data_IF_630156919286
#
_entry.id   IF_630156919286
#
_cell.length_a   1.000
_cell.length_b   1.000
_cell.length_c   1.000
_cell.angle_alpha   90.00
_cell.angle_beta   90.00
_cell.angle_gamma   90.00
#
_symmetry.space_group_name_H-M   'P 1'
#
loop_
_entity.id
_entity.type
_entity.pdbx_description
1 polymer ?
#
# COMPACT_ATOMS: atom_id res chain seq x y z
N UNK A 1 31.94 -48.32 -47.17
CA UNK A 1 31.24 -48.70 -45.99
C UNK A 1 30.22 -47.23 -45.21
N UNK A 2 29.28 -47.18 -45.23
CA UNK A 2 28.42 -46.04 -44.88
C UNK A 2 27.87 -46.35 -43.58
N UNK A 3 28.17 -45.81 -42.45
CA UNK A 3 26.88 -45.89 -41.41
C UNK A 3 26.99 -44.23 -40.53
N UNK A 4 26.11 -43.54 -40.93
CA UNK A 4 25.85 -42.19 -40.26
C UNK A 4 25.47 -42.88 -38.29
N UNK A 5 25.56 -42.79 -37.34
CA UNK A 5 24.67 -42.70 -36.15
C UNK A 5 24.48 -41.34 -35.85
N UNK A 6 23.55 -40.54 -35.94
CA UNK A 6 22.67 -40.42 -35.01
C UNK A 6 22.61 -40.41 -33.36
N UNK A 7 22.54 -39.47 -32.52
CA UNK A 7 22.56 -39.09 -31.29
C UNK A 7 22.21 -38.12 -30.68
N UNK A 8 21.16 -38.00 -30.33
CA UNK A 8 20.25 -36.93 -30.01
C UNK A 8 20.95 -35.79 -28.74
N UNK A 9 21.13 -34.78 -29.27
CA UNK A 9 21.39 -33.71 -28.10
C UNK A 9 20.03 -33.36 -27.48
N UNK A 10 19.77 -33.74 -25.80
CA UNK A 10 18.92 -33.67 -24.91
C UNK A 10 18.76 -32.31 -24.39
N UNK A 11 18.31 -31.62 -24.93
CA UNK A 11 18.27 -30.44 -24.57
C UNK A 11 17.62 -29.93 -23.07
N UNK A 12 18.60 -29.80 -22.08
CA UNK A 12 17.63 -29.06 -20.72
C UNK A 12 17.01 -27.41 -21.15
N UNK A 13 15.76 -27.93 -20.97
CA UNK A 13 15.04 -26.63 -21.01
C UNK A 13 14.71 -26.22 -19.62
N UNK A 14 15.48 -25.08 -19.56
CA UNK A 14 15.18 -24.32 -17.99
C UNK A 14 13.90 -24.09 -17.90
N UNK A 15 13.08 -24.61 -16.46
CA UNK A 15 11.78 -24.45 -16.40
C UNK A 15 11.83 -23.20 -15.63
N UNK A 16 11.34 -22.22 -15.96
CA UNK A 16 10.73 -20.71 -15.50
C UNK A 16 9.95 -20.93 -14.35
N UNK A 17 10.15 -20.92 -12.91
CA UNK A 17 9.64 -21.04 -12.22
C UNK A 17 8.91 -19.76 -11.66
N UNK A 18 7.54 -19.60 -12.15
CA UNK A 18 6.73 -18.56 -11.60
C UNK A 18 6.92 -17.37 -10.71
N UNK A 19 7.18 -16.26 -10.69
CA UNK A 19 7.41 -15.75 -9.46
C UNK A 19 6.35 -16.20 -7.98
N UNK A 20 6.93 -16.61 -7.63
CA UNK A 20 6.24 -16.94 -6.07
C UNK A 20 6.04 -15.94 -5.28
N UNK A 21 4.91 -14.76 -5.26
CA UNK A 21 4.41 -14.24 -4.72
C UNK A 21 4.19 -14.08 -3.45
N UNK A 22 5.68 -14.59 -2.52
CA UNK A 22 5.20 -15.06 -0.87
C UNK A 22 5.12 -13.72 -0.59
N UNK A 23 3.50 -13.11 -0.08
CA UNK A 23 3.55 -12.15 0.92
C UNK A 23 3.76 -12.87 2.17
N UNK A 24 4.19 -12.57 2.71
CA UNK A 24 4.30 -13.11 4.50
C UNK A 24 3.37 -12.43 4.90
N UNK A 25 2.17 -12.92 4.79
CA UNK A 25 0.85 -12.30 6.01
C UNK A 25 1.46 -12.56 7.38
N UNK A 26 1.89 -11.90 8.08
CA UNK A 26 2.26 -12.41 9.53
C UNK A 26 0.52 -12.09 10.35
N UNK A 27 0.41 -13.95 9.88
CA UNK A 27 -1.25 -14.40 10.53
C UNK A 27 -0.62 -14.39 12.11
N UNK A 28 -1.11 -13.03 12.86
CA UNK A 28 -1.18 -13.12 14.27
C UNK A 28 -2.78 -13.25 14.41
N UNK A 29 -3.35 -13.47 15.89
CA UNK A 29 -4.78 -14.14 16.22
C UNK A 29 -5.79 -13.35 15.64
N UNK A 30 -5.56 -11.91 15.47
CA UNK A 30 -7.03 -10.98 14.71
C UNK A 30 -7.17 -11.31 13.73
N UNK A 31 -7.02 -12.93 13.60
CA UNK A 31 -7.78 -12.82 11.91
C UNK A 31 -9.41 -12.80 11.59
N UNK A 32 -9.92 -12.81 12.79
CA UNK A 32 -11.46 -13.20 12.67
C UNK A 32 -12.31 -12.10 13.53
N UNK A 33 -11.48 -11.64 14.29
CA UNK A 33 -12.63 -10.25 14.79
C UNK A 33 -12.15 -8.84 14.95
N UNK A 34 -12.51 -8.06 14.49
CA UNK A 34 -12.46 -6.77 14.42
C UNK A 34 -12.11 -6.16 12.83
N UNK A 35 -12.39 -4.77 12.76
CA UNK A 35 -12.38 -3.67 11.62
C UNK A 35 -11.12 -4.00 11.64
N UNK A 36 -10.33 -4.12 10.16
CA UNK A 36 -8.66 -3.25 9.61
C UNK A 36 -9.34 -3.09 8.86
N UNK A 37 -7.84 -2.15 8.61
CA UNK A 37 -7.64 -1.31 7.25
C UNK A 37 -6.51 -2.15 6.21
N UNK A 38 -6.74 -1.71 4.83
CA UNK A 38 -5.72 -2.40 3.95
C UNK A 38 -4.76 -1.33 3.55
N UNK A 39 -3.69 -1.75 3.67
CA UNK A 39 -3.15 0.21 2.89
C UNK A 39 -2.33 -0.60 1.65
N UNK A 40 -2.85 0.39 0.51
CA UNK A 40 -2.00 -0.36 -0.74
C UNK A 40 -1.42 0.80 -1.22
N UNK A 41 0.00 0.93 -1.86
CA UNK A 41 0.94 1.39 -2.51
C UNK A 41 1.22 1.03 -3.36
N UNK A 42 0.74 1.90 -4.53
CA UNK A 42 1.37 1.18 -6.42
C UNK A 42 2.16 2.19 -6.48
N UNK A 43 3.50 1.81 -6.90
CA UNK A 43 4.70 2.34 -7.75
C UNK A 43 4.11 2.25 -9.42
N UNK A 44 4.12 3.43 -9.47
CA UNK A 44 3.50 3.56 -11.26
C UNK A 44 4.64 4.12 -12.31
N UNK A 45 4.62 3.92 -13.48
CA UNK A 45 5.42 3.60 -14.49
C UNK A 45 5.46 5.55 -14.54
N UNK A 46 6.91 5.35 -14.77
CA UNK A 46 7.18 7.06 -15.43
C UNK A 46 6.44 7.27 -16.45
N UNK A 47 5.49 8.85 -16.08
CA UNK A 47 4.99 9.49 -17.12
C UNK A 47 3.05 8.84 -17.42
N UNK A 48 3.10 7.59 -16.25
CA UNK A 48 1.42 7.15 -16.10
C UNK A 48 1.11 7.27 -14.86
N UNK A 49 1.49 8.67 -13.93
CA UNK A 49 0.65 9.14 -13.07
C UNK A 49 -0.41 9.86 -13.53
N UNK A 50 -0.56 10.76 -14.43
CA UNK A 50 -1.91 11.42 -14.67
C UNK A 50 -3.04 10.56 -15.49
N UNK A 51 -2.63 9.70 -16.22
CA UNK A 51 -3.33 8.69 -16.86
C UNK A 51 -3.77 7.97 -15.96
N UNK A 52 -3.00 7.13 -14.89
CA UNK A 52 -3.81 6.72 -13.48
C UNK A 52 -4.71 7.01 -12.92
N UNK A 53 -4.32 8.86 -12.50
CA UNK A 53 -5.35 9.67 -11.16
C UNK A 53 -6.39 9.76 -12.40
N UNK A 54 -6.69 9.92 -13.55
CA UNK A 54 -7.69 10.42 -14.91
C UNK A 54 -8.60 8.89 -14.87
N UNK A 55 -7.99 7.76 -14.82
CA UNK A 55 -8.31 6.95 -15.04
C UNK A 55 -9.38 6.71 -13.27
N UNK A 56 -8.30 6.57 -12.36
CA UNK A 56 -8.82 6.21 -10.85
C UNK A 56 -10.02 7.36 -10.49
N UNK A 57 -9.95 8.60 -10.81
CA UNK A 57 -11.17 9.69 -10.97
C UNK A 57 -12.61 8.98 -11.29
N UNK A 58 -12.22 9.09 -12.28
CA UNK A 58 -13.38 8.54 -13.24
C UNK A 58 -14.12 7.21 -12.86
N UNK A 59 -13.60 6.13 -12.61
CA UNK A 59 -14.14 4.69 -12.15
C UNK A 59 -13.80 4.64 -10.64
N UNK A 60 -13.50 5.01 -9.57
CA UNK A 60 -13.48 4.71 -8.28
C UNK A 60 -14.75 4.58 -7.78
N UNK A 61 -15.83 5.48 -8.32
CA UNK A 61 -17.06 4.78 -7.77
C UNK A 61 -17.55 3.87 -7.95
N UNK A 62 -17.18 3.09 -9.10
CA UNK A 62 -17.96 1.60 -9.21
C UNK A 62 -17.17 0.95 -7.85
N UNK A 63 -15.76 0.70 -7.39
CA UNK A 63 -14.88 0.16 -6.43
C UNK A 63 -15.92 0.50 -5.05
N UNK A 64 -15.75 1.69 -4.97
CA UNK A 64 -16.60 2.23 -3.56
C UNK A 64 -17.92 2.13 -3.29
N UNK A 65 -19.15 1.69 -4.72
CA UNK A 65 -19.70 1.10 -4.35
C UNK A 65 -19.97 -0.70 -3.45
N UNK A 66 -18.63 -0.93 -3.63
CA UNK A 66 -18.55 -2.14 -2.67
C UNK A 66 -17.84 -2.32 -1.57
N UNK A 67 -17.29 -1.13 -1.83
CA UNK A 67 -15.78 -0.91 -0.44
C UNK A 67 -15.68 0.26 0.13
N UNK A 68 -15.61 0.57 1.52
CA UNK A 68 -15.70 2.24 1.61
C UNK A 68 -13.88 2.40 1.83
N UNK A 69 -13.80 3.48 0.83
CA UNK A 69 -12.61 4.21 0.47
C UNK A 69 -12.55 4.94 1.74
N UNK A 70 -11.18 4.92 2.40
CA UNK A 70 -11.30 5.77 3.54
C UNK A 70 -10.23 6.65 3.33
N UNK A 71 -9.20 6.67 2.21
CA UNK A 71 -8.77 8.19 1.70
C UNK A 71 -7.65 7.78 0.24
N UNK A 72 -7.18 8.41 -0.70
CA UNK A 72 -6.47 8.08 -1.24
C UNK A 72 -5.85 9.24 -1.85
N UNK A 73 -3.79 9.42 -2.42
CA UNK A 73 -3.09 10.57 -2.18
C UNK A 73 -2.34 9.28 -3.23
N UNK A 74 -1.86 10.93 -3.96
CA UNK A 74 -0.87 10.75 -4.69
C UNK A 74 0.33 10.90 -3.90
N UNK A 75 1.62 10.67 -3.59
CA UNK A 75 2.82 11.16 -3.45
C UNK A 75 3.99 11.90 -3.80
N UNK A 76 3.76 12.49 -2.70
CA UNK A 76 4.80 14.04 -4.04
C UNK A 76 5.59 13.98 -3.25
N UNK A 77 6.54 13.76 -1.94
CA UNK A 77 7.46 13.31 -1.46
C UNK A 77 7.81 12.33 -0.62
N UNK A 78 9.04 11.54 -0.30
CA UNK A 78 9.28 10.62 0.32
C UNK A 78 9.65 9.43 -0.12
N UNK A 79 10.48 9.43 -0.79
CA UNK A 79 11.75 8.39 -1.67
C UNK A 79 11.33 8.37 -3.08
N UNK A 80 10.95 7.41 -3.72
CA UNK A 80 10.45 6.70 -5.05
C UNK A 80 9.14 7.57 -5.90
N UNK A 81 9.36 8.41 -6.28
CA UNK A 81 8.05 9.28 -7.12
C UNK A 81 7.45 8.58 -7.89
N UNK A 82 6.00 8.99 -8.40
CA UNK A 82 5.14 8.31 -9.01
C UNK A 82 3.90 6.81 -7.86
N UNK A 83 4.07 7.15 -6.95
CA UNK A 83 3.45 6.91 -5.87
C UNK A 83 1.98 6.99 -6.06
N UNK A 84 1.17 5.71 -5.95
CA UNK A 84 -0.14 6.32 -5.21
C UNK A 84 -0.17 5.61 -4.42
N UNK A 85 -0.98 5.80 -2.86
CA UNK A 85 -1.47 5.35 -1.49
C UNK A 85 -2.84 5.21 -1.25
N UNK A 86 -3.78 4.44 -1.15
CA UNK A 86 -5.07 4.50 -0.43
C UNK A 86 -5.54 3.42 0.41
N UNK A 87 -6.45 4.06 1.35
CA UNK A 87 -7.16 3.42 2.28
C UNK A 87 -8.25 2.36 2.21
N UNK A 88 -8.24 1.57 2.49
CA UNK A 88 -9.97 0.36 2.43
C UNK A 88 -9.78 -0.01 3.96
N UNK A 89 -11.33 0.32 4.47
CA UNK A 89 -11.76 -0.11 5.52
C UNK A 89 -12.55 -1.76 5.02
N UNK A 90 -12.40 -2.76 6.24
CA UNK A 90 -13.38 -3.77 6.11
C UNK A 90 -12.87 -4.36 7.36
N UNK A 91 -14.85 -4.83 7.45
CA UNK A 91 -15.16 -5.26 9.01
C UNK A 91 -14.20 -6.83 9.88
N UNK A 92 -13.63 -7.74 8.39
CA UNK A 92 -13.06 -8.97 8.83
C UNK A 92 -12.32 -9.25 7.46
N UNK A 93 -11.89 -10.47 7.64
CA UNK A 93 -10.77 -10.99 6.38
C UNK A 93 -12.46 -11.62 5.45
N UNK A 94 -13.42 -12.35 5.80
CA UNK A 94 -14.99 -12.75 5.16
C UNK A 94 -15.39 -11.69 4.21
N UNK A 95 -15.54 -11.01 5.32
CA UNK A 95 -15.75 -9.22 4.60
C UNK A 95 -15.44 -8.77 3.31
N UNK A 96 -14.20 -8.84 3.42
CA UNK A 96 -12.69 -8.13 2.09
C UNK A 96 -12.99 -9.25 1.40
N UNK A 97 -13.25 -10.47 1.52
CA UNK A 97 -13.64 -11.43 0.39
C UNK A 97 -14.14 -11.41 0.19
N UNK A 98 -15.57 -11.45 0.55
CA UNK A 98 -16.61 -11.36 0.05
C UNK A 98 -16.94 -9.83 -1.04
N UNK A 99 -16.40 -8.79 -0.98
CA UNK A 99 -16.42 -7.47 -1.78
C UNK A 99 -15.85 -7.48 -2.10
N UNK A 100 -14.43 -8.62 -2.01
CA UNK A 100 -13.48 -8.41 -4.03
C UNK A 100 -14.04 -9.72 -4.83
N UNK A 101 -14.70 -10.39 -4.23
CA UNK A 101 -15.44 -11.56 -5.07
C UNK A 101 -16.85 -10.71 -6.15
N UNK A 102 -17.21 -10.22 -4.92
CA UNK A 102 -18.33 -8.82 -5.72
C UNK A 102 -17.82 -8.05 -6.86
N UNK A 103 -16.60 -7.10 -6.61
CA UNK A 103 -16.20 -6.40 -7.68
C UNK A 103 -15.39 -7.22 -8.74
N UNK A 104 -15.44 -8.59 -8.48
CA UNK A 104 -14.58 -9.06 -9.83
C UNK A 104 -15.59 -9.97 -10.50
N UNK A 105 -17.26 -9.84 -10.07
CA UNK A 105 -17.59 -9.93 -11.15
C UNK A 105 -18.12 -8.84 -12.27
N UNK A 106 -17.84 -7.71 -11.46
CA UNK A 106 -18.10 -6.12 -12.17
C UNK A 106 -17.41 -6.41 -13.78
N UNK A 107 -17.94 -6.22 -14.85
CA UNK A 107 -17.54 -6.33 -15.96
C UNK A 107 -16.89 -4.71 -16.48
N UNK A 108 -17.48 -3.28 -15.90
CA UNK A 108 -16.44 -1.92 -16.52
C UNK A 108 -15.56 -2.21 -15.48
N UNK A 109 -15.81 -2.39 -14.34
CA UNK A 109 -14.42 -2.75 -13.37
C UNK A 109 -13.11 -3.37 -13.65
N UNK A 110 -13.69 -5.02 -14.07
CA UNK A 110 -12.43 -5.84 -14.55
C UNK A 110 -11.95 -4.94 -16.20
N UNK A 111 -12.44 -4.30 -16.93
CA UNK A 111 -12.02 -4.06 -18.29
C UNK A 111 -10.61 -2.80 -18.23
N UNK A 112 -11.25 -1.59 -16.95
CA UNK A 112 -10.32 -0.45 -16.34
C UNK A 112 -9.53 -1.49 -15.56
N UNK A 113 -10.01 -2.42 -14.28
CA UNK A 113 -8.27 -3.08 -13.86
C UNK A 113 -7.05 -3.51 -14.71
N UNK A 114 -7.64 -4.33 -15.75
CA UNK A 114 -6.51 -4.64 -16.91
C UNK A 114 -5.85 -3.70 -17.16
N UNK A 115 -6.24 -2.43 -17.66
CA UNK A 115 -5.48 -1.29 -18.46
C UNK A 115 -4.46 -0.44 -17.18
N UNK A 116 -5.54 -0.25 -16.18
CA UNK A 116 -4.61 0.43 -15.26
C UNK A 116 -3.43 -0.80 -14.52
N UNK A 117 -3.65 -1.86 -14.61
CA UNK A 117 -2.52 -2.69 -13.74
C UNK A 117 -1.28 -2.27 -15.12
N UNK A 118 -1.52 -2.57 -16.38
CA UNK A 118 0.01 -2.16 -17.44
C UNK A 118 0.30 -0.82 -17.10
N UNK A 119 -0.20 -0.15 -16.06
CA UNK A 119 0.22 1.68 -15.97
C UNK A 119 1.11 1.07 -14.24
N UNK A 120 0.86 -0.06 -14.06
CA UNK A 120 1.84 0.12 -12.67
C UNK A 120 2.96 -1.28 -12.24
N UNK A 121 4.44 -0.79 -12.16
CA UNK A 121 4.85 -1.46 -11.57
C UNK A 121 5.66 -2.35 -10.68
N UNK A 122 5.06 -1.56 -9.83
CA UNK A 122 4.74 -2.50 -8.54
C UNK A 122 3.61 -2.43 -7.41
N UNK A 123 3.47 -2.90 -6.48
CA UNK A 123 2.18 -3.13 -5.75
C UNK A 123 2.48 -3.75 -4.37
N UNK A 124 2.31 -3.03 -3.11
CA UNK A 124 2.46 -3.41 -1.86
C UNK A 124 0.99 -3.42 -1.41
N UNK A 125 0.75 -4.06 -0.67
CA UNK A 125 -0.70 -4.67 0.29
C UNK A 125 -0.16 -4.65 1.58
N UNK A 126 -0.77 -3.90 2.79
CA UNK A 126 -0.70 -4.23 4.09
C UNK A 126 -1.98 -4.25 4.92
N UNK A 127 -2.07 -5.28 6.29
CA UNK A 127 -2.88 -5.33 6.84
C UNK A 127 -2.41 -4.65 7.72
N UNK A 128 -3.77 -3.36 8.08
CA UNK A 128 -3.63 -2.99 9.35
C UNK A 128 -4.36 -2.81 10.47
N UNK A 129 -4.16 -2.96 11.79
CA UNK A 129 -5.45 -2.45 12.36
C UNK A 129 -5.25 -0.91 13.66
N UNK A 130 -6.17 -0.37 13.57
CA UNK A 130 -6.08 0.55 14.43
C UNK A 130 -5.19 0.20 15.84
N UNK A 131 -4.72 1.14 16.74
CA UNK A 131 -3.49 0.25 17.41
C UNK A 131 -4.60 1.23 18.62
N UNK A 132 -4.80 1.24 19.53
CA UNK A 132 -6.15 2.39 20.18
C UNK A 132 -4.85 2.42 21.32
N UNK A 133 -3.74 1.87 21.95
CA UNK A 133 -2.77 2.35 23.10
C UNK A 133 -1.63 1.49 22.98
N UNK A 134 -0.85 1.06 21.60
CA UNK A 134 -0.01 0.05 22.51
C UNK A 134 1.63 0.60 22.69
N UNK A 135 2.04 -0.28 24.00
CA UNK A 135 3.20 -0.58 24.24
C UNK A 135 4.02 -0.89 22.59
N UNK A 136 5.54 -0.34 22.48
CA UNK A 136 6.72 -1.31 21.52
C UNK A 136 6.94 -2.17 22.70
N UNK A 137 6.27 -3.61 21.84
CA UNK A 137 7.12 -4.99 22.22
C UNK A 137 8.06 -5.06 21.06
N UNK A 138 8.29 -6.30 21.85
CA UNK A 138 9.51 -7.09 20.37
C UNK A 138 7.81 -8.39 20.15
N UNK A 139 8.01 -8.85 18.66
CA UNK A 139 8.88 -8.62 17.72
C UNK A 139 8.35 -6.90 17.21
N UNK A 140 9.76 -6.51 16.44
CA UNK A 140 9.55 -5.35 16.19
C UNK A 140 8.12 -5.06 15.20
N UNK A 141 7.59 -4.24 15.68
CA UNK A 141 6.01 -3.56 15.12
C UNK A 141 6.64 -2.55 14.21
N UNK A 142 5.66 -2.54 13.17
CA UNK A 142 5.67 -1.44 12.00
C UNK A 142 4.58 -0.66 12.38
N UNK A 143 4.62 0.66 12.63
CA UNK A 143 3.37 1.38 13.22
C UNK A 143 3.61 2.74 11.63
N UNK A 144 2.09 2.74 11.23
CA UNK A 144 1.52 4.25 10.56
C UNK A 144 0.98 5.39 11.20
N UNK A 145 1.87 6.47 11.29
CA UNK A 145 1.20 7.47 11.44
C UNK A 145 0.76 8.04 10.62
N UNK A 146 -0.72 8.92 10.42
CA UNK A 146 -1.04 9.94 9.64
C UNK A 146 -1.32 11.23 9.96
N UNK A 147 -0.97 11.94 9.88
CA UNK A 147 -0.97 13.52 10.15
C UNK A 147 -1.58 13.85 9.67
N UNK A 148 -2.60 14.88 9.63
CA UNK A 148 -3.61 16.11 8.72
C UNK A 148 -2.74 17.71 9.43
N UNK A 149 -2.54 18.27 8.36
CA UNK A 149 -1.81 19.59 8.60
C UNK A 149 -2.36 20.91 7.58
N UNK A 150 -2.85 21.73 8.02
CA UNK A 150 -3.87 22.54 7.10
C UNK A 150 -2.26 22.92 5.97
N UNK A 151 -1.48 23.35 6.15
CA UNK A 151 -0.26 23.96 5.11
C UNK A 151 1.06 23.07 5.69
N UNK A 152 2.16 23.32 4.80
CA UNK A 152 3.67 22.91 4.90
C UNK A 152 3.95 23.95 6.25
N UNK A 153 3.59 25.32 6.31
CA UNK A 153 3.94 25.90 7.13
C UNK A 153 3.54 25.91 8.73
N UNK A 154 2.62 25.27 8.60
CA UNK A 154 1.90 24.81 9.90
C UNK A 154 2.11 23.85 10.10
N UNK A 155 2.49 22.95 9.16
CA UNK A 155 3.61 21.31 9.75
C UNK A 155 4.93 21.90 10.55
N UNK A 156 5.90 22.99 9.52
CA UNK A 156 6.84 23.23 10.19
C UNK A 156 6.79 24.17 11.33
N UNK A 157 6.24 24.54 11.49
CA UNK A 157 6.12 25.55 12.88
C UNK A 157 5.70 24.70 13.92
N UNK A 158 4.49 23.86 13.70
CA UNK A 158 4.52 22.48 14.83
C UNK A 158 5.68 21.92 14.96
N UNK A 159 6.22 21.05 14.22
CA UNK A 159 7.50 21.15 14.39
C UNK A 159 8.26 21.71 15.30
N UNK A 160 8.62 22.84 14.96
CA UNK A 160 9.89 23.77 15.77
C UNK A 160 8.57 23.79 17.44
N UNK A 161 7.88 23.95 17.02
CA UNK A 161 7.57 24.14 18.71
C UNK A 161 8.01 22.89 19.15
N UNK A 162 7.64 21.31 18.75
CA UNK A 162 7.60 20.09 19.30
C UNK A 162 9.31 20.04 19.75
N UNK A 163 10.33 20.20 19.02
CA UNK A 163 11.84 20.29 19.46
C UNK A 163 12.12 21.25 20.41
N UNK A 164 11.29 22.47 20.67
CA UNK A 164 11.49 23.08 22.12
C UNK A 164 11.09 22.73 22.95
N UNK A 165 9.98 22.22 23.12
CA UNK A 165 9.22 21.45 24.12
C UNK A 165 10.76 20.60 25.03
N UNK A 166 10.46 20.36 26.19
CA UNK A 166 11.55 19.70 26.70
C UNK A 166 11.22 18.15 27.24
N UNK A 167 9.53 18.31 27.16
CA UNK A 167 8.45 16.79 27.19
C UNK A 167 8.67 15.90 26.49
N UNK A 168 8.60 16.66 25.22
CA UNK A 168 9.09 15.49 23.61
C UNK A 168 10.12 15.14 23.43
N UNK A 169 11.06 16.17 23.37
CA UNK A 169 12.18 16.12 23.03
C UNK A 169 12.97 14.98 24.00
N UNK A 170 12.32 14.61 25.71
CA UNK A 170 12.56 13.68 26.53
C UNK A 170 12.38 12.36 25.72
N UNK A 171 11.04 12.19 25.64
CA UNK A 171 9.95 11.35 24.94
C UNK A 171 10.72 10.63 23.54
N UNK A 172 10.90 11.39 22.83
CA UNK A 172 11.57 11.31 21.34
C UNK A 172 13.07 10.90 21.86
N UNK A 173 13.72 10.73 22.56
CA UNK A 173 15.49 10.62 22.91
C UNK A 173 15.14 9.08 23.44
N UNK A 174 14.06 9.02 24.30
CA UNK A 174 13.51 7.47 24.88
C UNK A 174 13.44 6.61 23.92
N UNK A 175 12.24 6.87 23.29
CA UNK A 175 11.71 6.57 21.85
C UNK A 175 12.26 5.83 20.81
N UNK A 176 13.17 6.92 20.40
CA UNK A 176 14.17 6.70 19.37
C UNK A 176 15.09 5.41 19.35
N UNK A 177 15.47 4.60 20.70
CA UNK A 177 16.47 4.09 20.74
C UNK A 177 15.88 2.28 20.58
N UNK A 178 14.44 2.34 20.12
CA UNK A 178 13.62 1.11 19.45
C UNK A 178 13.59 1.37 17.89
N UNK A 179 13.98 2.46 17.12
CA UNK A 179 12.98 2.73 15.80
C UNK A 179 14.25 2.54 14.97
N UNK A 180 14.06 1.23 14.53
CA UNK A 180 15.17 0.74 13.21
C UNK A 180 15.34 1.38 11.91
N UNK A 181 13.95 1.87 11.36
CA UNK A 181 14.01 2.93 10.23
C UNK A 181 12.74 3.68 10.81
N UNK A 182 12.93 5.10 10.10
CA UNK A 182 11.37 5.87 9.45
C UNK A 182 11.04 6.10 8.56
N UNK A 183 10.78 5.83 7.48
CA UNK A 183 9.64 6.40 6.09
C UNK A 183 9.05 7.75 6.43
N UNK A 184 8.78 8.86 6.16
CA UNK A 184 8.20 9.72 5.72
C UNK A 184 7.28 10.33 4.76
N UNK A 185 6.65 10.13 4.26
CA UNK A 185 5.71 10.47 2.90
C UNK A 185 5.25 11.85 3.23
N UNK A 186 5.01 12.88 2.02
CA UNK A 186 3.84 13.61 1.84
C UNK A 186 2.91 13.56 0.81
N UNK A 187 1.82 13.61 1.32
CA UNK A 187 0.34 12.65 0.87
C UNK A 187 -0.23 13.98 0.26
N UNK A 188 -0.79 14.09 -1.00
CA UNK A 188 -1.44 15.24 -1.48
C UNK A 188 -2.78 14.70 -1.57
N UNK A 189 -3.44 14.93 -1.22
CA UNK A 189 -5.28 14.01 -1.19
C UNK A 189 -5.73 14.77 -2.88
N UNK A 190 -6.14 13.10 -3.44
CA UNK A 190 -6.97 13.37 -4.47
C UNK A 190 -8.58 13.96 -4.81
N UNK A 191 -8.80 14.89 -5.62
CA UNK A 191 -10.36 15.24 -5.58
C UNK A 191 -11.55 14.53 -5.18
N UNK A 192 -11.32 13.41 -5.54
CA UNK A 192 -12.12 12.21 -4.87
C UNK A 192 -11.79 11.49 -3.75
N UNK A 193 -11.30 11.50 -3.07
CA UNK A 193 -10.19 11.07 -2.02
C UNK A 193 -11.74 11.88 -0.67
N UNK A 194 -12.61 10.84 0.40
CA UNK A 194 -13.07 11.13 1.06
C UNK A 194 -12.31 11.81 2.38
N UNK A 195 -11.00 11.24 3.03
CA UNK A 195 -10.23 11.78 3.69
C UNK A 195 -9.77 13.16 2.97
N UNK A 196 -9.36 14.38 3.37
CA UNK A 196 -8.80 15.55 2.76
C UNK A 196 -7.55 15.73 3.30
#
# INVERSE_FOLDING_TARGET
>A
MLALRSGLTRGLAARTLAPQVCSSFATGPRQYDGTFYEFRTYCLKPSKMNEFLENAKKYMHLRTAYSELVGFWSVEFGGQMNKVFHIWKYDNFAHRTEVRKAVAKDKEWRQILISNLALIDEQENEITYLVPWCKLEKPAKEVHVLWWNESADSRAAGRHQSHEDPRVVAAVRESVNYLVSQQNMFLIPTPFSPLK
#
